data_IF_843208387333
#
_entry.id   IF_843208387333
#
_cell.length_a   1.000
_cell.length_b   1.000
_cell.length_c   1.000
_cell.angle_alpha   90.00
_cell.angle_beta   90.00
_cell.angle_gamma   90.00
#
_symmetry.space_group_name_H-M   'P 1'
#
loop_
_entity.id
_entity.type
_entity.pdbx_description
1 polymer ?
#
# COMPACT_ATOMS: atom_id res chain seq x y z
N UNK A 1 7.63 20.39 -13.63
CA UNK A 1 7.49 19.57 -12.18
C UNK A 1 8.86 19.12 -12.11
N UNK A 2 9.64 19.70 -10.79
CA UNK A 2 10.79 19.96 -10.68
C UNK A 2 11.64 18.63 -10.39
N UNK A 3 12.33 17.81 -10.86
CA UNK A 3 13.05 16.55 -11.10
C UNK A 3 14.57 16.98 -9.96
N UNK A 4 14.12 16.25 -8.93
CA UNK A 4 15.16 16.28 -8.22
C UNK A 4 15.94 15.40 -8.36
N UNK A 5 16.95 15.90 -9.11
CA UNK A 5 18.23 14.33 -9.57
C UNK A 5 19.05 14.84 -8.47
N UNK A 6 19.50 13.32 -7.99
CA UNK A 6 20.34 13.80 -6.72
C UNK A 6 21.86 13.62 -7.83
N UNK A 7 22.40 14.43 -7.16
CA UNK A 7 24.25 14.54 -7.35
C UNK A 7 25.06 13.30 -8.46
N UNK A 8 24.25 12.12 -8.10
CA UNK A 8 24.97 11.25 -8.92
C UNK A 8 24.78 10.22 -10.16
N UNK A 9 23.51 10.82 -10.45
CA UNK A 9 22.79 10.74 -11.58
C UNK A 9 22.24 9.04 -12.07
N UNK A 10 21.96 8.61 -10.90
CA UNK A 10 21.26 7.34 -10.62
C UNK A 10 19.82 7.55 -11.45
N UNK A 11 19.09 6.61 -12.28
CA UNK A 11 17.32 6.99 -12.68
C UNK A 11 16.63 6.57 -11.73
N UNK A 12 16.30 7.82 -10.75
CA UNK A 12 15.48 7.22 -9.67
C UNK A 12 14.03 6.92 -10.45
N UNK A 13 13.70 6.45 -10.70
CA UNK A 13 12.12 6.07 -10.43
C UNK A 13 11.17 6.28 -9.03
N UNK A 14 11.69 7.90 -9.29
CA UNK A 14 11.28 8.01 -8.23
C UNK A 14 9.32 8.80 -8.54
N UNK A 15 8.74 7.82 -8.06
CA UNK A 15 7.09 8.52 -8.14
C UNK A 15 7.69 9.43 -7.30
N UNK A 16 7.40 10.80 -7.56
CA UNK A 16 6.85 11.70 -6.92
C UNK A 16 5.64 12.09 -6.00
N UNK A 17 6.33 11.17 -4.87
CA UNK A 17 4.72 10.79 -4.21
C UNK A 17 5.02 11.51 -2.17
N UNK A 18 6.16 12.51 -2.16
CA UNK A 18 6.79 13.29 -0.88
C UNK A 18 5.70 13.17 0.18
N UNK A 19 4.14 13.12 0.14
CA UNK A 19 3.47 12.69 1.21
C UNK A 19 2.53 12.30 1.26
N UNK A 20 2.28 11.18 0.57
CA UNK A 20 1.28 10.27 0.29
C UNK A 20 1.09 9.25 1.85
N UNK A 21 0.26 8.85 2.67
CA UNK A 21 -0.31 7.56 3.31
C UNK A 21 0.19 6.26 3.00
N UNK A 22 0.90 6.06 4.12
CA UNK A 22 2.00 4.81 3.77
C UNK A 22 1.09 3.56 3.96
N UNK A 23 0.63 2.82 4.09
CA UNK A 23 -0.34 1.64 4.66
C UNK A 23 0.09 0.04 3.74
N UNK A 24 -0.70 -1.13 4.18
CA UNK A 24 0.07 -2.07 3.77
C UNK A 24 1.35 -2.52 4.17
N UNK A 25 1.48 -4.38 4.66
CA UNK A 25 2.64 -5.07 4.60
C UNK A 25 3.71 -4.55 3.86
N UNK A 26 3.54 -4.43 2.75
CA UNK A 26 4.99 -3.87 1.71
C UNK A 26 5.62 -2.15 1.76
N UNK A 27 4.80 -1.58 2.66
CA UNK A 27 4.37 0.29 3.06
C UNK A 27 4.71 0.35 1.60
N UNK A 28 3.69 0.62 1.21
CA UNK A 28 3.95 1.31 -0.34
C UNK A 28 2.51 2.20 0.18
N UNK A 29 2.31 3.23 -0.97
CA UNK A 29 1.32 3.79 -1.18
C UNK A 29 0.13 3.58 -1.62
N UNK A 30 -1.08 4.20 -2.17
CA UNK A 30 -2.36 3.68 -2.64
C UNK A 30 -1.74 3.54 -4.36
N UNK A 31 -1.62 2.61 -4.86
CA UNK A 31 -1.22 2.64 -6.46
C UNK A 31 -2.57 2.23 -7.23
N UNK A 32 -3.73 2.45 -6.63
CA UNK A 32 -4.87 1.97 -7.33
C UNK A 32 -5.39 1.01 -7.42
N UNK A 33 -4.97 -0.19 -6.87
CA UNK A 33 -5.00 -1.64 -6.51
C UNK A 33 -6.14 -1.48 -5.50
N UNK A 34 -7.20 -2.40 -5.22
CA UNK A 34 -8.13 -2.97 -4.19
C UNK A 34 -7.47 -2.92 -3.11
N UNK A 35 -8.26 -2.45 -2.01
CA UNK A 35 -7.67 -2.57 -0.23
C UNK A 35 -8.51 -2.91 0.55
N UNK A 36 -8.57 -3.72 1.52
CA UNK A 36 -8.97 -3.95 2.30
C UNK A 36 -8.88 -3.52 4.04
N UNK A 37 -9.74 -2.97 4.92
CA UNK A 37 -9.37 -2.13 5.87
C UNK A 37 -9.58 -3.57 7.13
N UNK A 38 -8.78 -3.52 7.98
CA UNK A 38 -8.78 -4.39 9.06
C UNK A 38 -9.72 -4.04 10.33
N UNK A 39 -10.52 -4.40 10.64
CA UNK A 39 -11.39 -4.04 11.64
C UNK A 39 -10.86 -4.06 12.97
N UNK A 40 -9.65 -4.40 13.40
CA UNK A 40 -8.93 -4.68 14.23
C UNK A 40 -7.87 -3.61 14.55
N UNK A 41 -7.14 -3.35 13.82
CA UNK A 41 -5.77 -2.45 13.73
C UNK A 41 -6.28 -1.02 12.89
N UNK A 42 -7.53 -1.09 12.14
CA UNK A 42 -7.55 -0.17 10.77
C UNK A 42 -6.65 0.10 9.85
N UNK A 43 -5.57 -0.77 9.92
CA UNK A 43 -4.67 -0.71 9.11
C UNK A 43 -5.27 -1.20 7.34
N UNK A 44 -4.57 -0.46 6.23
CA UNK A 44 -5.30 -0.88 5.04
C UNK A 44 -4.40 -1.82 3.97
N UNK A 45 -4.81 -2.69 3.61
CA UNK A 45 -3.73 -3.75 2.77
C UNK A 45 -4.65 -3.77 1.84
N UNK A 46 -3.58 -3.99 0.49
CA UNK A 46 -3.98 -4.57 -0.61
C UNK A 46 -4.05 -5.83 -1.06
N UNK A 47 -5.39 -5.65 -1.89
CA UNK A 47 -5.72 -7.55 -2.26
C UNK A 47 -4.90 -8.43 -2.68
N UNK A 48 -3.84 -7.68 -3.51
CA UNK A 48 -2.44 -8.58 -3.78
C UNK A 48 -1.89 -9.01 -2.93
N UNK A 49 -1.35 -8.04 -1.83
CA UNK A 49 -0.83 -8.30 -1.19
C UNK A 49 -1.04 -9.37 0.06
N UNK A 50 -1.85 -9.88 -0.29
CA UNK A 50 -3.06 -10.66 0.55
C UNK A 50 -2.90 -11.95 0.47
N UNK A 51 -2.82 -11.75 -1.33
CA UNK A 51 -2.88 -13.28 -2.09
C UNK A 51 -4.38 -14.06 -1.65
N UNK A 52 -5.54 -12.83 -1.46
CA UNK A 52 -6.95 -13.31 -1.44
C UNK A 52 -7.23 -13.36 -2.77
N UNK A 53 -8.25 -13.97 -3.51
CA UNK A 53 -8.89 -14.06 -4.75
C UNK A 53 -10.15 -12.53 -4.46
N UNK A 54 -10.11 -11.90 -5.21
CA UNK A 54 -10.88 -11.53 -5.89
C UNK A 54 -12.27 -11.19 -5.08
N UNK A 55 -12.55 -11.68 -4.63
CA UNK A 55 -13.30 -12.11 -3.56
C UNK A 55 -13.46 -11.53 -1.87
N UNK A 56 -14.18 -10.43 -1.62
CA UNK A 56 -13.92 -10.37 -0.23
C UNK A 56 -15.15 -10.70 0.08
N UNK A 57 -14.26 -10.89 1.87
CA UNK A 57 -14.79 -11.52 2.69
C UNK A 57 -16.54 -10.76 2.85
N UNK A 58 -17.61 -11.67 3.10
CA UNK A 58 -19.10 -11.04 3.67
C UNK A 58 -18.70 -10.68 5.03
N UNK A 59 -18.13 -9.79 5.25
CA UNK A 59 -17.99 -8.97 6.55
C UNK A 59 -16.58 -8.35 7.30
N UNK A 60 -16.83 -8.02 8.09
CA UNK A 60 -15.51 -7.53 8.87
C UNK A 60 -13.92 -8.82 8.72
N UNK A 61 -12.85 -7.88 7.56
CA UNK A 61 -11.49 -8.49 7.89
C UNK A 61 -10.30 -8.70 8.43
N UNK A 62 -9.86 -9.67 8.96
CA UNK A 62 -8.89 -8.97 10.06
C UNK A 62 -7.58 -9.77 9.47
N UNK A 63 -7.18 -8.45 9.84
CA UNK A 63 -5.25 -9.07 9.14
C UNK A 63 -4.62 -9.80 9.81
N UNK A 64 -3.94 -10.89 9.17
CA UNK A 64 -2.99 -12.15 9.73
C UNK A 64 -1.89 -11.63 11.38
N UNK A 65 -1.96 -10.24 11.63
CA UNK A 65 -1.26 -9.99 12.75
C UNK A 65 -1.93 -9.29 13.94
N UNK A 66 -3.33 -9.50 13.60
CA UNK A 66 -4.13 -8.90 14.35
C UNK A 66 -4.88 -10.32 14.87
N UNK A 67 -5.11 -11.37 14.49
CA UNK A 67 -5.82 -12.70 14.83
C UNK A 67 -4.95 -13.34 15.61
#
# INVERSE_FOLDING_TARGET
TLLDTDDNGENVNGDHTTNLPIYCTCRKTVDGSLMVQCARCSEWFHLHCLTISEELPDGDWICNSCM
#
